data_IF_814596451546
#
_entry.id   IF_814596451546
#
_cell.length_a   1.000
_cell.length_b   1.000
_cell.length_c   1.000
_cell.angle_alpha   90.00
_cell.angle_beta   90.00
_cell.angle_gamma   90.00
#
_symmetry.space_group_name_H-M   'P 1'
#
loop_
_entity.id
_entity.type
_entity.pdbx_description
1 polymer ?
#
# COMPACT_ATOMS: atom_id res chain seq x y z
N UNK A 1 -25.44 40.06 -40.00
CA UNK A 1 -24.40 40.14 -40.17
C UNK A 1 -23.37 39.77 -38.50
N UNK A 2 -24.08 40.45 -38.00
CA UNK A 2 -24.17 40.77 -36.07
C UNK A 2 -23.67 39.15 -35.47
N UNK A 3 -25.10 38.98 -35.47
CA UNK A 3 -25.54 37.94 -34.52
C UNK A 3 -24.66 36.54 -34.42
N UNK A 4 -24.25 35.84 -35.48
CA UNK A 4 -22.98 34.91 -35.33
C UNK A 4 -21.59 35.11 -34.76
N UNK A 5 -21.26 37.06 -34.60
CA UNK A 5 -20.37 37.26 -33.42
C UNK A 5 -20.64 36.82 -32.39
N UNK A 6 -21.17 37.51 -32.16
CA UNK A 6 -21.93 37.67 -30.22
C UNK A 6 -22.15 35.98 -29.87
N UNK A 7 -22.78 35.27 -30.62
CA UNK A 7 -22.60 33.51 -30.01
C UNK A 7 -21.63 32.93 -30.25
N UNK A 8 -20.05 33.59 -31.05
CA UNK A 8 -19.06 33.14 -30.83
C UNK A 8 -18.41 33.44 -29.60
N UNK A 9 -18.58 34.88 -29.19
CA UNK A 9 -17.79 35.06 -27.86
C UNK A 9 -19.12 34.35 -26.78
N UNK A 10 -19.94 34.48 -26.90
CA UNK A 10 -20.53 34.01 -25.84
C UNK A 10 -20.17 32.35 -25.62
N UNK A 11 -20.43 31.54 -26.50
CA UNK A 11 -19.17 30.23 -26.94
C UNK A 11 -17.98 30.23 -26.08
N UNK A 12 -17.32 30.88 -26.69
CA UNK A 12 -16.06 31.09 -25.98
C UNK A 12 -15.88 31.25 -24.34
N UNK A 13 -16.96 32.00 -23.91
CA UNK A 13 -17.15 32.52 -22.47
C UNK A 13 -17.72 31.53 -21.54
N UNK A 14 -18.45 30.64 -22.09
CA UNK A 14 -18.77 29.40 -21.51
C UNK A 14 -18.27 28.45 -21.39
N UNK A 15 -17.38 28.20 -22.76
CA UNK A 15 -16.41 26.85 -22.73
C UNK A 15 -15.63 27.18 -21.33
N UNK A 16 -15.07 28.44 -21.54
CA UNK A 16 -14.00 28.61 -19.87
C UNK A 16 -14.34 28.74 -18.59
N UNK A 17 -15.76 29.25 -18.71
CA UNK A 17 -16.54 28.89 -17.40
C UNK A 17 -16.95 27.65 -16.87
N UNK A 18 -16.87 26.66 -18.08
CA UNK A 18 -17.30 24.87 -17.76
C UNK A 18 -15.99 24.77 -17.50
N UNK A 19 -14.64 24.73 -17.95
CA UNK A 19 -13.27 24.39 -18.15
C UNK A 19 -12.93 24.79 -16.46
N UNK A 20 -13.25 26.28 -15.87
CA UNK A 20 -13.37 26.57 -14.40
C UNK A 20 -13.92 26.05 -13.47
N UNK A 21 -15.07 25.83 -14.10
CA UNK A 21 -15.99 24.60 -13.18
C UNK A 21 -15.52 23.36 -12.89
N UNK A 22 -14.88 22.39 -14.07
CA UNK A 22 -14.53 21.24 -14.15
C UNK A 22 -12.83 21.21 -13.51
N UNK A 23 -12.29 21.73 -13.42
CA UNK A 23 -11.27 22.13 -12.48
C UNK A 23 -11.26 22.25 -11.42
N UNK A 24 -11.97 22.97 -10.67
CA UNK A 24 -12.77 23.07 -9.27
C UNK A 24 -13.52 21.54 -8.73
N UNK A 25 -14.07 21.11 -10.27
CA UNK A 25 -15.10 20.19 -9.46
C UNK A 25 -15.24 19.05 -11.08
N UNK A 26 -13.50 18.07 -10.65
CA UNK A 26 -13.55 17.46 -11.61
C UNK A 26 -14.55 16.58 -12.18
N UNK A 27 -15.05 16.19 -13.20
CA UNK A 27 -16.13 15.01 -13.83
C UNK A 27 -15.71 13.87 -13.48
N UNK A 28 -16.47 12.95 -12.70
CA UNK A 28 -16.49 11.65 -12.20
C UNK A 28 -15.33 10.51 -13.31
N UNK A 29 -14.39 9.68 -13.05
CA UNK A 29 -13.47 9.62 -13.68
C UNK A 29 -14.30 8.45 -14.85
N UNK A 30 -14.30 8.44 -16.26
CA UNK A 30 -14.90 7.50 -16.84
C UNK A 30 -14.33 6.11 -16.80
N UNK A 31 -14.92 5.32 -16.13
CA UNK A 31 -15.02 3.95 -16.08
C UNK A 31 -14.37 2.91 -17.14
N UNK A 32 -14.79 3.39 -18.43
CA UNK A 32 -14.60 2.73 -19.68
C UNK A 32 -13.30 3.22 -20.38
N UNK A 33 -12.20 4.77 -20.10
CA UNK A 33 -11.03 4.64 -20.18
C UNK A 33 -10.24 4.57 -19.58
N UNK A 34 -10.64 3.69 -18.38
CA UNK A 34 -9.72 3.31 -17.52
C UNK A 34 -8.42 2.16 -18.00
N UNK A 35 -7.22 2.68 -18.45
CA UNK A 35 -6.18 1.52 -19.41
C UNK A 35 -6.28 0.34 -18.67
N UNK A 36 -6.17 -1.57 -19.27
CA UNK A 36 -5.67 -2.37 -18.30
C UNK A 36 -4.25 -2.41 -17.89
N UNK A 37 -4.16 -2.23 -16.46
CA UNK A 37 -2.57 -2.12 -16.17
C UNK A 37 -2.79 -3.61 -15.06
N UNK A 38 -1.31 -3.34 -14.44
CA UNK A 38 -1.47 -4.58 -13.69
C UNK A 38 -1.40 -3.39 -12.11
N UNK A 39 -1.28 -2.44 -12.38
CA UNK A 39 -1.56 -0.99 -10.96
C UNK A 39 -1.51 0.39 -11.70
N UNK A 40 -1.57 0.69 -10.80
CA UNK A 40 -2.34 2.54 -10.45
C UNK A 40 -1.69 2.75 -9.45
N UNK A 41 -1.91 4.25 -9.33
CA UNK A 41 -2.05 5.52 -8.50
C UNK A 41 -2.97 6.34 -8.73
N UNK A 42 -3.62 6.31 -7.12
CA UNK A 42 -4.82 6.94 -7.11
C UNK A 42 -4.37 8.29 -6.68
N UNK A 43 -4.79 9.43 -7.54
CA UNK A 43 -4.54 11.16 -7.47
C UNK A 43 -5.95 11.73 -7.30
N UNK A 44 -5.78 11.83 -6.11
CA UNK A 44 -7.10 12.86 -5.34
C UNK A 44 -7.14 14.17 -5.97
N UNK A 45 -6.26 15.10 -6.31
CA UNK A 45 -6.47 16.40 -7.50
C UNK A 45 -7.10 16.03 -8.21
N UNK A 46 -6.73 14.99 -9.55
CA UNK A 46 -7.75 14.97 -10.39
C UNK A 46 -8.84 14.05 -10.23
N UNK A 47 -8.89 13.09 -8.86
CA UNK A 47 -9.70 11.94 -8.78
C UNK A 47 -9.94 11.11 -10.25
N UNK A 48 -8.55 10.55 -10.01
CA UNK A 48 -8.31 9.49 -11.83
C UNK A 48 -7.13 8.92 -11.30
N UNK A 49 -7.02 7.43 -11.95
CA UNK A 49 -6.23 6.68 -11.55
C UNK A 49 -5.47 6.58 -12.98
N UNK A 50 -4.21 6.84 -11.94
CA UNK A 50 -2.80 6.41 -12.86
C UNK A 50 -1.94 5.10 -12.90
N UNK A 51 -2.03 4.75 -14.50
CA UNK A 51 -1.84 3.35 -15.08
C UNK A 51 -0.40 3.62 -14.85
N UNK A 52 0.60 2.19 -13.73
CA UNK A 52 1.71 2.24 -13.48
C UNK A 52 2.33 1.77 -14.37
N UNK A 53 3.45 1.61 -15.42
CA UNK A 53 3.86 0.61 -16.58
C UNK A 53 4.58 -0.61 -16.37
N UNK A 54 5.45 -0.38 -14.27
CA UNK A 54 6.11 -1.32 -14.08
C UNK A 54 5.68 -1.29 -12.50
N UNK A 55 5.62 -2.31 -11.91
CA UNK A 55 5.50 -2.42 -10.24
C UNK A 55 6.80 -2.81 -9.87
N UNK A 56 7.48 -1.51 -8.83
CA UNK A 56 8.82 -2.08 -8.73
C UNK A 56 7.96 -2.65 -7.03
N UNK A 57 8.90 -4.38 -7.56
CA UNK A 57 8.67 -5.63 -6.56
C UNK A 57 9.82 -6.65 -7.05
N UNK A 58 9.95 -6.97 -5.47
CA UNK A 58 10.87 -8.08 -5.15
C UNK A 58 10.25 -9.63 -5.24
N UNK A 59 11.25 -10.08 -5.97
CA UNK A 59 10.15 -11.91 -6.10
C UNK A 59 9.72 -12.20 -5.16
N UNK A 60 8.98 -12.93 -4.38
CA UNK A 60 7.98 -13.45 -3.55
C UNK A 60 9.25 -14.46 -2.58
N UNK A 61 9.91 -14.98 -3.65
CA UNK A 61 11.59 -16.09 -2.98
C UNK A 61 12.39 -15.32 -2.13
N UNK A 62 12.79 -14.21 -3.07
CA UNK A 62 13.60 -13.37 -1.79
C UNK A 62 13.10 -12.74 -0.26
N UNK A 63 11.90 -13.01 0.30
CA UNK A 63 11.28 -12.44 1.18
C UNK A 63 11.62 -13.64 2.03
N UNK A 64 12.97 -13.59 2.63
CA UNK A 64 13.65 -14.60 4.18
C UNK A 64 13.03 -14.03 5.51
N UNK A 65 12.45 -15.12 6.18
CA UNK A 65 12.27 -15.32 7.81
C UNK A 65 10.92 -14.69 7.65
N UNK A 66 10.01 -14.36 6.75
CA UNK A 66 8.43 -13.78 6.90
C UNK A 66 7.45 -14.79 6.13
N UNK A 67 8.14 -16.39 6.11
CA UNK A 67 7.13 -17.57 5.65
C UNK A 67 5.54 -17.54 5.93
N UNK A 68 5.46 -17.40 7.28
CA UNK A 68 4.27 -17.03 8.13
C UNK A 68 3.10 -15.87 7.16
N UNK A 69 3.62 -14.77 7.41
CA UNK A 69 3.04 -13.58 6.87
C UNK A 69 3.01 -13.73 5.56
N UNK A 70 3.70 -14.65 4.88
CA UNK A 70 3.84 -14.27 3.16
C UNK A 70 2.52 -15.61 2.86
N UNK A 71 2.37 -16.48 3.48
CA UNK A 71 1.39 -17.87 3.29
C UNK A 71 -0.23 -17.63 3.75
N UNK A 72 -0.08 -16.32 4.76
CA UNK A 72 -1.17 -15.74 5.59
C UNK A 72 -1.93 -14.71 4.02
N UNK A 73 -1.17 -13.93 3.86
CA UNK A 73 -1.08 -12.71 2.68
C UNK A 73 -1.60 -13.02 1.50
N UNK A 74 -0.55 -14.47 1.12
CA UNK A 74 -0.56 -14.95 -0.35
C UNK A 74 -2.22 -15.98 -0.69
N UNK A 75 -2.45 -16.63 0.70
CA UNK A 75 -3.77 -17.35 0.57
C UNK A 75 -4.90 -16.46 0.30
N UNK A 76 -5.22 -15.47 1.63
CA UNK A 76 -6.10 -14.15 1.06
C UNK A 76 -6.36 -13.83 0.22
N UNK A 77 -5.31 -13.30 -0.45
CA UNK A 77 -4.90 -12.78 -1.98
C UNK A 77 -5.72 -13.69 -2.83
N UNK A 78 -5.04 -14.67 -2.92
CA UNK A 78 -6.04 -15.90 -3.69
C UNK A 78 -6.90 -16.12 -3.67
N UNK A 79 -7.92 -16.52 -2.73
CA UNK A 79 -9.24 -16.29 -2.68
C UNK A 79 -9.59 -15.10 -2.96
N UNK A 80 -9.23 -14.16 -2.75
CA UNK A 80 -10.08 -12.71 -2.99
C UNK A 80 -9.94 -13.15 -4.79
N UNK A 81 -9.02 -13.22 -4.92
CA UNK A 81 -8.52 -12.97 -6.86
C UNK A 81 -9.59 -13.99 -7.43
N UNK A 82 -10.04 -15.17 -7.10
CA UNK A 82 -10.59 -16.11 -7.51
C UNK A 82 -12.17 -15.98 -6.96
N UNK A 83 -12.60 -14.78 -6.55
CA UNK A 83 -14.02 -14.62 -5.95
C UNK A 83 -14.56 -15.24 -4.75
N UNK A 84 -13.53 -15.83 -3.97
CA UNK A 84 -13.86 -15.81 -2.43
C UNK A 84 -13.76 -14.85 -1.46
N UNK A 85 -14.09 -14.87 -0.36
CA UNK A 85 -14.81 -14.11 0.66
C UNK A 85 -12.78 -13.84 1.42
N UNK A 86 -12.21 -12.53 1.50
CA UNK A 86 -11.66 -12.41 1.82
C UNK A 86 -11.51 -11.23 2.99
N UNK A 87 -10.52 -10.97 3.54
CA UNK A 87 -10.27 -9.77 4.61
C UNK A 87 -9.75 -9.13 4.04
N UNK A 88 -9.77 -7.31 5.08
CA UNK A 88 -9.04 -6.46 4.40
C UNK A 88 -7.52 -6.74 5.76
N UNK A 89 -6.56 -6.15 5.10
CA UNK A 89 -5.47 -7.02 6.24
C UNK A 89 -4.29 -5.58 6.21
N UNK A 90 -3.97 -5.89 7.58
CA UNK A 90 -3.40 -4.82 8.15
C UNK A 90 -2.09 -5.70 8.48
N UNK A 91 -0.79 -5.15 8.09
CA UNK A 91 0.86 -5.36 8.26
C UNK A 91 1.55 -4.64 8.95
N UNK A 92 1.49 -5.20 10.17
CA UNK A 92 2.52 -3.62 11.53
C UNK A 92 3.17 -4.33 11.89
N UNK A 93 4.34 -3.59 12.14
CA UNK A 93 5.57 -3.74 12.66
C UNK A 93 6.78 -3.06 12.52
N UNK A 94 8.32 -3.52 12.56
CA UNK A 94 8.96 -2.61 12.62
C UNK A 94 9.51 -2.10 11.26
N UNK A 95 10.11 -1.14 10.86
CA UNK A 95 10.55 -0.57 9.78
C UNK A 95 11.46 -1.58 8.92
N UNK A 96 11.31 -1.15 7.51
CA UNK A 96 12.43 -2.41 6.95
C UNK A 96 12.47 -3.48 6.89
N UNK A 97 11.21 -4.51 7.41
CA UNK A 97 10.38 -5.98 7.93
C UNK A 97 10.22 -6.40 6.25
N UNK A 98 10.05 -5.95 5.36
CA UNK A 98 9.16 -6.08 4.64
C UNK A 98 8.08 -6.02 4.21
N UNK A 99 7.26 -5.11 5.19
CA UNK A 99 5.41 -5.14 4.63
C UNK A 99 5.39 -4.78 3.49
N UNK A 100 5.42 -3.50 3.49
CA UNK A 100 5.54 -3.06 1.54
C UNK A 100 5.62 -4.11 0.36
N UNK A 101 6.70 -4.59 1.18
CA UNK A 101 7.26 -5.58 -0.28
C UNK A 101 6.46 -7.04 -0.42
N UNK A 102 5.98 -7.29 0.88
CA UNK A 102 5.21 -8.81 1.05
C UNK A 102 4.00 -8.73 0.07
N UNK A 103 3.64 -7.17 0.03
CA UNK A 103 2.20 -6.72 -0.80
C UNK A 103 2.19 -6.55 -1.89
N UNK A 104 3.38 -6.05 -2.38
CA UNK A 104 3.56 -6.15 -3.96
C UNK A 104 4.32 -7.13 -4.55
N UNK A 105 5.22 -7.85 -4.05
CA UNK A 105 5.16 -9.85 -4.17
C UNK A 105 4.48 -10.84 -4.38
N UNK A 106 3.62 -10.88 -2.98
CA UNK A 106 2.17 -11.05 -3.56
C UNK A 106 1.33 -10.88 -4.94
N UNK A 107 0.90 -9.43 -4.83
CA UNK A 107 0.05 -8.91 -5.82
C UNK A 107 0.95 -9.49 -7.56
N UNK A 108 2.53 -9.60 -7.45
CA UNK A 108 3.34 -10.14 -8.29
C UNK A 108 3.31 -11.76 -8.78
N UNK A 109 3.14 -12.49 -7.68
CA UNK A 109 2.90 -13.74 -7.79
C UNK A 109 0.95 -14.20 -8.25
N UNK A 110 0.37 -13.43 -8.02
CA UNK A 110 -1.08 -13.21 -8.38
C UNK A 110 -1.08 -12.96 -10.06
N UNK A 111 -0.57 -11.86 -10.58
CA UNK A 111 -0.46 -11.72 -11.87
C UNK A 111 0.66 -13.07 -12.29
N UNK A 112 1.67 -13.59 -11.96
CA UNK A 112 2.36 -14.54 -12.59
C UNK A 112 1.25 -15.63 -12.78
N UNK A 113 0.00 -15.90 -11.66
CA UNK A 113 -0.07 -17.08 -11.95
C UNK A 113 -1.38 -16.74 -13.17
N UNK A 114 -1.31 -15.94 -13.49
CA UNK A 114 -2.67 -15.04 -14.55
C UNK A 114 -3.82 -14.71 -13.67
N UNK A 115 -4.07 -14.50 -12.55
CA UNK A 115 -5.26 -13.97 -11.89
C UNK A 115 -5.30 -12.44 -12.55
N UNK A 116 -6.35 -12.61 -12.55
CA UNK A 116 -6.88 -10.57 -13.55
C UNK A 116 -7.37 -9.56 -11.70
N UNK A 117 -6.12 -9.30 -11.20
CA UNK A 117 -6.35 -8.82 -10.13
C UNK A 117 -5.54 -7.40 -10.20
N UNK A 118 -5.73 -6.55 -10.30
CA UNK A 118 -5.13 -5.05 -10.05
C UNK A 118 -4.98 -4.43 -8.73
N UNK A 119 -3.74 -4.00 -8.53
CA UNK A 119 -3.18 -3.08 -7.32
C UNK A 119 -3.04 -1.17 -7.69
N UNK A 120 -4.05 -1.26 -6.61
CA UNK A 120 -4.16 0.11 -6.69
C UNK A 120 -3.52 0.84 -5.50
N UNK A 121 -2.61 1.69 -5.81
CA UNK A 121 -1.73 2.30 -4.37
C UNK A 121 -2.78 4.18 -3.84
N UNK A 122 -2.61 4.04 -3.13
CA UNK A 122 -3.38 5.26 -2.48
C UNK A 122 -2.25 6.14 -1.48
N UNK A 123 -1.86 7.13 -1.71
CA UNK A 123 -1.25 7.87 -0.45
C UNK A 123 -2.34 7.71 0.54
N UNK A 124 -0.96 7.85 2.12
CA UNK A 124 -2.16 8.51 3.76
C UNK A 124 -2.53 9.34 3.23
N UNK A 125 -2.43 10.70 2.76
CA UNK A 125 -2.54 12.00 2.54
C UNK A 125 -3.88 12.11 1.81
N UNK A 126 -4.59 11.02 1.08
CA UNK A 126 -5.77 10.61 0.41
C UNK A 126 -6.65 9.71 0.37
N UNK A 127 -6.38 9.18 2.02
CA UNK A 127 -7.05 8.21 2.40
C UNK A 127 -8.66 8.70 2.63
N UNK A 128 -8.67 9.96 2.71
CA UNK A 128 -10.36 10.53 2.65
C UNK A 128 -11.03 10.30 1.27
N UNK A 129 -10.63 9.73 0.54
CA UNK A 129 -11.27 9.78 -0.89
C UNK A 129 -11.36 8.37 -0.75
N UNK A 130 -10.83 7.49 -0.14
CA UNK A 130 -10.87 6.20 0.30
C UNK A 130 -12.52 5.27 -0.44
N UNK A 131 -13.27 6.23 0.21
CA UNK A 131 -15.10 5.76 0.27
C UNK A 131 -15.32 5.66 -1.60
N UNK A 132 -15.17 7.04 -1.86
CA UNK A 132 -14.84 7.47 -3.15
C UNK A 132 -14.47 6.34 -4.16
N UNK A 133 -12.77 5.92 -4.03
CA UNK A 133 -11.80 5.35 -4.95
C UNK A 133 -12.61 3.88 -5.01
N UNK A 134 -13.44 3.35 -3.68
CA UNK A 134 -14.09 2.10 -3.81
C UNK A 134 -15.05 1.80 -4.18
N UNK A 135 -15.92 3.14 -4.27
CA UNK A 135 -17.02 2.91 -5.24
C UNK A 135 -16.86 3.43 -6.31
N UNK A 136 -15.75 3.94 -7.29
CA UNK A 136 -15.28 3.80 -8.55
C UNK A 136 -14.89 2.36 -8.68
N UNK A 137 -14.33 1.69 -8.17
CA UNK A 137 -13.73 0.63 -8.62
C UNK A 137 -14.90 -0.42 -8.53
N UNK A 138 -16.04 -0.53 -7.94
CA UNK A 138 -17.18 -1.09 -7.50
C UNK A 138 -17.81 -1.32 -9.14
N UNK A 139 -17.75 -0.27 -10.12
CA UNK A 139 -18.37 -0.52 -10.93
C UNK A 139 -17.72 -0.74 -12.17
N UNK A 140 -15.87 -1.67 -11.93
CA UNK A 140 -15.50 -2.00 -12.53
C UNK A 140 -15.77 -3.53 -12.68
N UNK A 141 -15.51 -4.25 -14.15
CA UNK A 141 -15.51 -5.75 -13.45
C UNK A 141 -14.16 -6.30 -13.54
N UNK A 142 -13.46 -6.60 -12.31
CA UNK A 142 -12.41 -6.64 -12.03
C UNK A 142 -12.39 -6.87 -10.54
N UNK A 143 -11.62 -7.29 -10.17
CA UNK A 143 -11.14 -7.45 -8.73
C UNK A 143 -9.59 -6.25 -8.59
N UNK A 144 -9.83 -5.84 -7.09
CA UNK A 144 -8.87 -4.40 -6.54
C UNK A 144 -8.42 -4.76 -5.58
N UNK A 145 -6.96 -5.29 -5.20
CA UNK A 145 -6.89 -5.09 -3.80
C UNK A 145 -6.23 -2.96 -3.89
N UNK A 146 -6.68 -2.19 -2.80
CA UNK A 146 -6.34 -0.61 -2.75
C UNK A 146 -5.23 -1.20 -1.36
N UNK A 147 -4.04 -0.59 -2.31
CA UNK A 147 -2.66 -1.06 -0.96
C UNK A 147 -2.58 0.95 -0.23
N UNK A 148 -2.68 0.91 1.09
CA UNK A 148 -2.04 2.17 1.41
C UNK A 148 -1.04 1.80 2.32
N UNK A 149 0.46 2.59 2.15
CA UNK A 149 1.62 2.29 2.95
C UNK A 149 2.18 3.13 3.54
N UNK A 150 2.38 2.68 5.20
CA UNK A 150 3.13 3.34 6.14
C UNK A 150 1.73 4.41 6.73
N UNK A 151 0.62 3.66 6.87
CA UNK A 151 -0.70 4.20 7.46
C UNK A 151 -0.46 4.24 8.97
N UNK A 152 -0.24 5.62 9.48
CA UNK A 152 -0.37 6.28 10.74
C UNK A 152 -1.77 7.20 11.16
N UNK A 153 -2.20 7.51 12.16
CA UNK A 153 -2.92 8.67 12.43
C UNK A 153 -2.45 9.44 13.58
N UNK A 154 -2.38 11.14 13.10
CA UNK A 154 -2.24 12.07 14.28
C UNK A 154 -3.55 12.27 14.73
N UNK A 155 -3.71 13.51 16.04
CA UNK A 155 -4.01 13.71 17.00
C UNK A 155 -5.37 14.66 16.08
N UNK A 156 -6.90 14.07 15.84
CA UNK A 156 -7.36 14.87 15.35
C UNK A 156 -7.98 14.88 13.78
N UNK A 157 -7.22 13.66 13.29
CA UNK A 157 -7.30 13.67 11.70
C UNK A 157 -8.42 12.92 11.62
N UNK A 158 -9.08 14.12 10.56
CA UNK A 158 -10.70 13.35 9.93
C UNK A 158 -10.42 12.13 9.09
N UNK A 159 -9.53 12.13 8.65
CA UNK A 159 -9.17 10.70 7.96
C UNK A 159 -9.56 9.29 8.48
N UNK A 160 -8.59 9.60 9.86
CA UNK A 160 -9.25 8.06 10.69
C UNK A 160 -11.25 7.75 10.28
N UNK A 161 -11.65 8.78 10.31
CA UNK A 161 -13.62 8.55 10.38
C UNK A 161 -13.59 7.89 8.85
N UNK A 162 -13.26 8.82 7.74
CA UNK A 162 -13.30 8.24 6.51
C UNK A 162 -12.74 6.37 6.07
N UNK A 163 -11.83 6.23 7.03
CA UNK A 163 -10.73 4.89 6.79
C UNK A 163 -12.30 4.38 7.62
N UNK A 164 -12.24 4.26 8.58
CA UNK A 164 -13.15 4.02 9.69
C UNK A 164 -14.75 3.22 8.77
N UNK A 165 -14.91 4.10 8.11
CA UNK A 165 -16.76 4.35 7.19
C UNK A 165 -16.25 3.65 5.85
N UNK A 166 -15.16 3.26 5.22
CA UNK A 166 -14.80 2.76 4.26
C UNK A 166 -15.12 0.91 4.75
N UNK A 167 -13.89 1.12 5.90
CA UNK A 167 -13.76 -0.51 6.26
C UNK A 167 -15.91 -1.27 6.67
N UNK A 168 -16.10 -0.58 7.37
CA UNK A 168 -17.38 -0.60 8.02
C UNK A 168 -18.52 -1.19 6.14
N UNK A 169 -18.08 0.10 5.83
CA UNK A 169 -19.02 -0.42 4.08
C UNK A 169 -20.59 0.64 4.31
N UNK A 170 -20.87 0.89 5.57
CA UNK A 170 -21.99 1.60 5.78
C UNK A 170 -23.14 0.93 5.12
N UNK A 171 -24.26 1.25 4.47
CA UNK A 171 -25.79 0.48 4.76
C UNK A 171 -25.62 0.05 3.39
N UNK A 172 -24.69 -0.16 2.47
CA UNK A 172 -24.44 -0.77 1.17
C UNK A 172 -23.05 -1.88 1.20
N UNK A 173 -22.84 -1.74 2.02
CA UNK A 173 -21.71 -2.93 2.19
C UNK A 173 -20.45 -2.72 1.65
N UNK A 174 -19.38 -3.12 1.78
CA UNK A 174 -17.93 -3.10 0.85
C UNK A 174 -18.12 -4.04 -0.22
N UNK A 175 -17.57 -3.39 -1.23
CA UNK A 175 -17.94 -3.66 -2.96
C UNK A 175 -17.13 -5.19 -2.60
N UNK A 176 -17.65 -6.24 -3.43
CA UNK A 176 -16.86 -7.09 -3.46
C UNK A 176 -16.21 -7.97 -4.39
N UNK A 177 -15.82 -6.59 -4.88
CA UNK A 177 -14.68 -6.43 -6.21
C UNK A 177 -12.89 -6.21 -5.07
N UNK A 178 -13.55 -5.54 -4.22
CA UNK A 178 -12.18 -4.48 -3.91
C UNK A 178 -12.12 -4.80 -2.25
N UNK A 179 -10.48 -5.25 -1.97
CA UNK A 179 -10.10 -5.15 -0.33
C UNK A 179 -9.28 -4.41 -0.28
N UNK A 180 -8.71 -3.90 1.23
CA UNK A 180 -8.19 -2.72 1.26
C UNK A 180 -6.97 -3.63 2.27
N UNK A 181 -5.40 -3.11 2.01
CA UNK A 181 -3.91 -4.10 2.23
C UNK A 181 -3.64 -2.45 3.12
N UNK A 182 -3.42 -2.59 3.91
CA UNK A 182 -2.50 -1.49 4.90
C UNK A 182 -1.20 -1.75 5.64
N UNK A 183 -0.42 -1.30 5.40
CA UNK A 183 1.02 -1.26 6.45
C UNK A 183 0.91 -0.10 7.41
N UNK A 184 1.77 -0.52 8.35
CA UNK A 184 2.05 0.39 9.87
C UNK A 184 2.85 0.17 10.64
N UNK A 185 4.07 1.04 10.65
CA UNK A 185 5.23 0.64 11.62
C UNK A 185 4.46 0.74 13.37
N UNK A 186 3.06 0.84 13.41
CA UNK A 186 2.31 0.44 14.64
C UNK A 186 1.88 -0.63 15.08
N UNK A 187 1.70 -1.07 15.77
CA UNK A 187 0.50 -2.07 16.59
C UNK A 187 -0.93 -2.02 15.96
N UNK A 188 -1.08 -0.63 16.85
CA UNK A 188 -2.22 -0.07 16.83
C UNK A 188 -2.08 1.45 15.99
N UNK A 189 -3.21 1.81 14.73
CA UNK A 189 -2.89 2.93 13.95
C UNK A 189 -2.81 4.40 14.49
N UNK A 190 -3.34 4.12 15.46
CA UNK A 190 -3.29 5.69 16.97
C UNK A 190 -1.91 5.52 17.76
N UNK A 191 -1.60 6.82 18.20
CA UNK A 191 -0.40 7.16 19.30
C UNK A 191 -1.14 6.68 20.40
N UNK A 192 -0.22 5.79 21.20
CA UNK A 192 -0.40 5.42 23.34
C UNK A 192 -0.46 7.02 23.52
N UNK A 193 -0.32 8.03 23.34
CA UNK A 193 -0.88 9.42 24.07
C UNK A 193 -2.44 9.56 23.84
N UNK A 194 -2.35 9.39 22.86
CA UNK A 194 -4.13 9.17 22.46
C UNK A 194 -4.93 8.49 23.17
N UNK A 195 -4.74 6.97 24.04
CA UNK A 195 -5.06 6.02 24.37
C UNK A 195 -4.93 6.27 26.17
N UNK A 196 -3.28 7.04 26.39
CA UNK A 196 -3.68 7.83 27.53
C UNK A 196 -3.97 8.86 28.49
N UNK A 197 -4.72 9.87 26.90
CA UNK A 197 -5.13 11.43 26.88
C UNK A 197 -6.53 10.66 27.51
N UNK A 198 -7.09 10.38 26.88
CA UNK A 198 -8.30 9.89 26.97
C UNK A 198 -8.84 9.19 27.92
N UNK A 199 -7.89 8.30 28.51
CA UNK A 199 -8.01 7.61 29.70
C UNK A 199 -8.52 8.85 30.92
N UNK A 200 -7.48 10.06 30.72
CA UNK A 200 -7.06 10.88 31.54
C UNK A 200 -8.33 11.72 31.67
N UNK A 201 -8.79 12.29 30.68
CA UNK A 201 -10.19 13.21 30.08
C UNK A 201 -11.24 12.89 30.09
N UNK A 202 -11.50 11.53 30.05
CA UNK A 202 -12.86 10.65 29.39
C UNK A 202 -13.76 10.53 30.84
N UNK A 203 -15.32 10.42 31.25
CA UNK A 203 -15.89 10.21 31.72
C UNK A 203 -15.73 8.58 32.28
N UNK A 204 -15.56 7.92 31.12
CA UNK A 204 -15.33 6.37 31.14
C UNK A 204 -13.96 6.04 30.44
N UNK A 205 -12.67 6.04 30.72
CA UNK A 205 -11.57 5.54 30.65
C UNK A 205 -11.87 4.42 29.31
N UNK A 206 -12.37 3.87 29.29
CA UNK A 206 -12.47 2.39 28.67
C UNK A 206 -12.97 2.79 26.95
N UNK A 207 -13.51 3.44 27.07
CA UNK A 207 -14.40 4.29 25.73
C UNK A 207 -13.24 4.64 24.52
N UNK A 208 -12.15 5.30 24.91
CA UNK A 208 -10.70 5.90 24.32
C UNK A 208 -10.13 4.24 23.68
N UNK A 209 -9.56 3.83 24.50
CA UNK A 209 -9.24 2.12 24.19
C UNK A 209 -9.99 1.12 22.93
N UNK A 210 -11.53 1.67 23.32
CA UNK A 210 -12.19 0.72 22.54
C UNK A 210 -12.26 1.18 21.22
N UNK A 211 -12.47 2.20 21.07
CA UNK A 211 -12.25 3.09 19.70
C UNK A 211 -11.08 3.27 19.24
N UNK A 212 -9.82 3.20 19.39
CA UNK A 212 -8.98 2.77 18.93
C UNK A 212 -8.40 1.02 18.31
N UNK A 213 -8.46 0.20 19.31
CA UNK A 213 -8.79 -1.01 19.02
C UNK A 213 -9.89 -1.29 17.91
N UNK A 214 -11.37 -1.06 17.88
CA UNK A 214 -11.95 -0.39 16.98
C UNK A 214 -11.62 -0.45 15.50
N UNK A 215 -11.03 0.10 15.71
CA UNK A 215 -10.31 0.56 13.93
C UNK A 215 -9.11 -0.77 13.15
N UNK A 216 -8.86 -1.23 14.29
CA UNK A 216 -7.63 -2.18 14.06
C UNK A 216 -8.49 -3.67 13.69
N UNK A 217 -9.60 -3.67 14.90
CA UNK A 217 -10.35 -4.76 14.28
C UNK A 217 -11.07 -5.36 13.29
N UNK A 218 -11.33 -4.09 12.30
CA UNK A 218 -11.82 -4.02 11.43
C UNK A 218 -11.45 -4.57 10.08
N UNK A 219 -9.79 -4.91 10.00
CA UNK A 219 -8.89 -5.50 9.38
C UNK A 219 -8.86 -7.16 9.76
N UNK A 220 -9.84 -7.92 9.15
CA UNK A 220 -10.03 -9.30 9.88
C UNK A 220 -8.91 -9.97 9.22
N UNK A 221 -7.69 -9.47 8.74
CA UNK A 221 -6.70 -10.32 9.12
C UNK A 221 -5.22 -9.36 9.29
N UNK A 222 -4.59 -9.61 10.39
CA UNK A 222 -3.50 -8.40 11.04
C UNK A 222 -2.09 -9.43 10.80
N UNK A 223 -1.44 -9.26 10.16
CA UNK A 223 0.21 -9.80 10.03
C UNK A 223 1.10 -8.92 10.60
N UNK A 224 1.51 -9.43 12.05
CA UNK A 224 2.77 -8.99 12.57
C UNK A 224 4.05 -9.04 11.78
N UNK A 225 5.16 -8.03 12.13
CA UNK A 225 6.33 -7.97 11.04
C UNK A 225 7.07 -8.10 12.63
N UNK A 226 8.34 -8.71 13.51
CA UNK A 226 8.92 -8.58 14.19
C UNK A 226 10.71 -8.48 13.44
N UNK A 227 11.39 -7.79 14.61
CA UNK A 227 12.75 -7.05 14.44
C UNK A 227 13.59 -8.33 13.82
N UNK A 228 14.27 -8.33 12.70
CA UNK A 228 15.36 -9.35 12.01
C UNK A 228 16.48 -9.82 12.69
N UNK A 229 16.61 -11.10 13.18
CA UNK A 229 17.67 -11.26 13.67
C UNK A 229 19.08 -11.68 12.47
N UNK A 230 20.15 -12.09 13.12
CA UNK A 230 21.48 -11.97 12.19
C UNK A 230 21.31 -13.27 11.19
N UNK A 231 21.11 -14.05 11.52
CA UNK A 231 20.62 -15.67 10.75
C UNK A 231 19.69 -15.03 9.43
N UNK A 232 18.44 -14.48 9.93
CA UNK A 232 17.45 -13.91 8.66
C UNK A 232 17.86 -13.08 7.98
N UNK A 233 18.96 -12.51 8.50
CA UNK A 233 19.60 -10.64 7.70
C UNK A 233 21.05 -11.63 6.91
N UNK A 234 21.45 -12.47 6.97
CA UNK A 234 22.38 -13.32 6.48
C UNK A 234 21.60 -14.20 5.26
N UNK A 235 20.31 -14.50 5.61
CA UNK A 235 19.51 -15.35 4.54
C UNK A 235 19.68 -14.36 3.67
N UNK A 236 19.06 -13.42 4.01
CA UNK A 236 18.61 -12.81 2.86
C UNK A 236 19.50 -12.32 1.80
N UNK A 237 20.71 -12.04 2.58
CA UNK A 237 21.92 -11.22 2.19
C UNK A 237 22.79 -12.68 0.99
N UNK A 238 22.40 -13.84 1.29
CA UNK A 238 22.75 -15.07 0.71
C UNK A 238 21.36 -15.35 -0.55
N UNK A 239 20.69 -14.85 -0.41
CA UNK A 239 18.87 -14.98 -1.28
C UNK A 239 19.81 -13.93 -2.42
N UNK A 240 20.03 -12.77 -2.01
CA UNK A 240 20.22 -12.06 -3.08
C UNK A 240 21.17 -12.17 -4.27
N UNK A 241 22.37 -12.29 -3.38
CA UNK A 241 23.62 -12.67 -4.39
C UNK A 241 23.45 -13.86 -5.34
N UNK A 242 22.52 -15.03 -4.66
CA UNK A 242 22.37 -16.08 -5.75
C UNK A 242 21.32 -15.96 -6.67
N UNK A 243 20.38 -14.81 -5.91
CA UNK A 243 19.64 -14.27 -7.06
C UNK A 243 19.90 -13.65 -8.76
N UNK A 244 21.26 -12.73 -7.81
CA UNK A 244 21.70 -11.38 -8.73
C UNK A 244 23.04 -12.46 -9.50
N UNK A 245 23.49 -13.38 -9.21
CA UNK A 245 24.65 -13.90 -9.70
C UNK A 245 25.63 -13.09 -9.06
N UNK A 246 26.05 -12.90 -8.21
CA UNK A 246 26.66 -11.79 -8.07
C UNK A 246 27.42 -12.39 -7.13
N UNK A 247 29.46 -12.24 -7.82
CA UNK A 247 30.81 -13.32 -7.47
C UNK A 247 31.12 -12.60 -6.33
N UNK A 248 31.21 -13.51 -5.31
CA UNK A 248 31.26 -13.05 -3.65
C UNK A 248 32.98 -14.27 -3.73
N UNK A 249 33.75 -15.06 -4.17
CA UNK A 249 34.02 -15.88 -4.09
C UNK A 249 35.75 -15.35 -3.39
N UNK A 250 36.08 -14.24 -3.01
CA UNK A 250 37.47 -13.66 -2.45
C UNK A 250 36.43 -12.70 -1.68
N UNK A 251 35.47 -12.95 -0.87
CA UNK A 251 34.34 -11.87 -0.26
C UNK A 251 33.99 -12.58 1.13
N UNK A 252 34.32 -12.25 2.46
CA UNK A 252 33.84 -12.57 3.45
C UNK A 252 32.79 -12.02 4.05
N UNK A 253 31.34 -12.36 2.95
CA UNK A 253 30.10 -12.18 2.72
C UNK A 253 29.21 -11.61 3.64
N UNK A 254 29.93 -12.37 4.72
CA UNK A 254 28.87 -12.22 6.13
C UNK A 254 29.38 -11.61 6.88
N UNK A 255 31.03 -11.27 7.11
CA UNK A 255 31.58 -10.46 8.06
C UNK A 255 31.69 -9.17 7.24
N UNK A 256 31.08 -8.66 5.90
CA UNK A 256 31.43 -7.59 5.18
C UNK A 256 29.40 -7.06 5.39
N UNK A 257 28.98 -7.58 5.38
CA UNK A 257 26.84 -7.71 5.98
C UNK A 257 26.99 -7.25 6.93
N UNK A 258 27.83 -7.93 7.66
CA UNK A 258 27.82 -7.24 9.36
C UNK A 258 28.36 -6.45 9.84
N UNK A 259 28.98 -6.19 9.18
CA UNK A 259 30.15 -4.30 9.44
C UNK A 259 28.99 -3.34 8.53
N UNK A 260 28.22 -3.79 7.85
CA UNK A 260 27.67 -3.07 7.36
C UNK A 260 26.56 -2.56 8.12
N UNK A 261 25.86 -3.60 8.34
CA UNK A 261 24.87 -3.68 9.23
C UNK A 261 24.81 -2.97 10.43
N UNK A 262 26.30 -3.22 11.15
CA UNK A 262 26.52 -2.31 12.15
C UNK A 262 26.66 -1.09 12.14
N UNK A 263 27.27 -0.38 10.83
CA UNK A 263 27.72 1.21 10.71
C UNK A 263 26.10 1.83 10.61
N UNK A 264 25.08 0.89 10.30
CA UNK A 264 23.92 1.65 10.28
C UNK A 264 22.85 1.15 11.31
N UNK A 265 23.60 0.80 12.21
CA UNK A 265 22.91 0.44 13.44
C UNK A 265 21.45 -0.81 13.36
N UNK A 266 21.15 -1.36 12.23
CA UNK A 266 20.14 -1.56 12.34
C UNK A 266 20.08 -3.08 11.17
N UNK A 267 19.52 -4.40 11.61
CA UNK A 267 19.49 -5.15 10.48
C UNK A 267 17.95 -5.39 9.69
N UNK A 268 17.64 -5.11 8.50
CA UNK A 268 16.55 -5.33 8.28
C UNK A 268 16.44 -5.14 6.31
N UNK A 269 15.93 -6.41 5.67
CA UNK A 269 15.86 -6.11 4.41
C UNK A 269 16.26 -4.53 3.67
N UNK A 270 15.93 -3.25 4.11
CA UNK A 270 16.51 -1.86 3.31
C UNK A 270 17.86 -2.38 3.60
N UNK A 271 18.73 -2.44 4.39
CA UNK A 271 19.93 -2.39 5.10
C UNK A 271 20.54 -3.57 4.16
N UNK A 272 20.14 -4.84 3.88
CA UNK A 272 20.12 -6.37 3.27
C UNK A 272 20.53 -5.47 2.03
N UNK A 273 19.05 -5.10 1.29
CA UNK A 273 19.26 -4.82 0.32
C UNK A 273 20.19 -3.62 -0.52
N UNK A 274 20.54 -2.54 0.50
CA UNK A 274 21.55 -1.14 0.24
C UNK A 274 23.31 -1.88 0.52
N UNK A 275 23.45 -3.06 1.17
CA UNK A 275 24.66 -4.02 1.07
C UNK A 275 24.80 -4.29 -0.66
N UNK A 276 23.56 -5.15 -0.96
CA UNK A 276 23.77 -5.56 -1.86
C UNK A 276 23.98 -4.69 -3.02
N UNK A 277 23.62 -3.50 -3.38
CA UNK A 277 23.30 -2.55 -4.24
C UNK A 277 24.87 -2.35 -4.29
N UNK A 278 26.01 -2.22 -3.06
CA UNK A 278 26.86 -1.96 -3.08
C UNK A 278 27.91 -3.02 -3.65
N UNK A 279 27.62 -3.84 -3.61
CA UNK A 279 28.37 -5.08 -3.78
C UNK A 279 28.08 -5.58 -4.92
N UNK A 280 27.15 -5.52 -5.75
CA UNK A 280 26.79 -5.57 -7.05
C UNK A 280 27.68 -4.39 -7.85
N UNK A 281 27.65 -3.32 -7.21
CA UNK A 281 28.36 -1.73 -7.39
C UNK A 281 30.14 -1.78 -7.62
N UNK A 282 30.58 -2.51 -7.09
CA UNK A 282 32.08 -3.09 -6.11
C UNK A 282 32.07 -4.46 -7.64
N UNK A 283 31.26 -5.56 -7.54
CA UNK A 283 31.85 -6.63 -8.46
C UNK A 283 31.33 -5.97 -9.72
N UNK A 284 30.74 -4.95 -10.55
CA UNK A 284 30.33 -4.77 -11.85
C UNK A 284 29.21 -5.84 -12.54
N UNK A 285 28.05 -5.99 -11.40
CA UNK A 285 27.21 -7.29 -11.65
C UNK A 285 25.93 -5.98 -11.31
N UNK A 286 25.13 -6.27 -12.59
CA UNK A 286 23.98 -5.32 -13.01
C UNK A 286 22.84 -5.99 -12.32
N UNK A 287 21.77 -5.79 -11.38
CA UNK A 287 20.75 -5.75 -10.47
C UNK A 287 19.46 -5.67 -11.97
#
# INVERSE_FOLDING_TARGET
>A
MTDHSENSVLLAQLTRIADALERQSPPPPDVSRLPRAEAYVWDSASRNLSAIASVNRLDLALLCGIDHQRDALLGNSRAFATGLSANNALLWGARGTGKSSLVKAVHGALCAEGMDCGLVEIHREDIEDLPFLMGFLAQIDRRFIIFSDDLAFEHGESTYKSLKAALDGGVEGRPNNVIFYATSNRRHLMPRQMIENERSTAINPSEGVEESVSLSDRFGLWIGFHSIDQQVFFQMVDAYVAHFGIPVADIDLHAEALAWSMERGARSGRVAWQFILDLAARTQTPL
#
